data_IF_257129945621
#
_entry.id   IF_257129945621
#
_cell.length_a   1.000
_cell.length_b   1.000
_cell.length_c   1.000
_cell.angle_alpha   90.00
_cell.angle_beta   90.00
_cell.angle_gamma   90.00
#
_symmetry.space_group_name_H-M   'P 1'
#
loop_
_entity.id
_entity.type
_entity.pdbx_description
1 polymer ?
#
# COMPACT_ATOMS: atom_id res chain seq x y z
N UNK A 1 -12.85 7.67 -42.05
CA UNK A 1 -12.51 8.98 -41.29
C UNK A 1 -12.67 8.45 -40.10
N UNK A 2 -11.69 7.83 -39.93
CA UNK A 2 -11.51 7.06 -38.27
C UNK A 2 -10.99 8.31 -37.24
N UNK A 3 -12.08 8.28 -36.47
CA UNK A 3 -12.13 9.76 -35.60
C UNK A 3 -11.61 8.90 -34.98
N UNK A 4 -9.97 8.68 -34.44
CA UNK A 4 -9.52 7.50 -33.11
C UNK A 4 -9.23 8.91 -32.45
N UNK A 5 -10.22 9.26 -31.01
CA UNK A 5 -10.38 10.01 -30.05
C UNK A 5 -8.71 9.63 -29.42
N UNK A 6 -7.91 10.22 -29.60
CA UNK A 6 -6.82 10.52 -28.91
C UNK A 6 -6.55 11.05 -27.44
N UNK A 7 -7.57 9.93 -26.68
CA UNK A 7 -7.62 10.31 -25.50
C UNK A 7 -6.58 10.25 -24.73
N UNK A 8 -5.66 11.26 -23.49
CA UNK A 8 -4.24 10.92 -22.85
C UNK A 8 -5.28 9.91 -21.83
N UNK A 9 -4.29 9.37 -21.08
CA UNK A 9 -4.15 8.56 -19.72
C UNK A 9 -5.22 9.18 -18.68
N UNK A 10 -4.82 10.71 -18.47
CA UNK A 10 -6.07 11.38 -17.44
C UNK A 10 -7.25 11.13 -17.84
N UNK A 11 -7.54 11.71 -19.10
CA UNK A 11 -8.82 11.81 -19.75
C UNK A 11 -9.52 10.63 -19.79
N UNK A 12 -8.81 9.61 -19.88
CA UNK A 12 -9.55 8.08 -19.72
C UNK A 12 -9.55 7.91 -18.25
N UNK A 13 -9.08 8.17 -16.92
CA UNK A 13 -9.39 8.09 -16.27
C UNK A 13 -10.18 9.07 -15.46
N UNK A 14 -10.39 10.17 -16.02
CA UNK A 14 -11.69 11.16 -15.74
C UNK A 14 -12.85 10.25 -16.44
N UNK A 15 -12.85 9.59 -17.40
CA UNK A 15 -14.15 9.14 -17.82
C UNK A 15 -14.42 7.85 -17.25
N UNK A 16 -13.30 7.26 -16.68
CA UNK A 16 -13.39 6.27 -16.24
C UNK A 16 -14.25 6.21 -14.90
N UNK A 17 -13.73 7.79 -14.39
CA UNK A 17 -14.37 7.68 -12.72
C UNK A 17 -15.73 8.56 -12.79
N UNK A 18 -16.52 8.52 -13.91
CA UNK A 18 -17.67 8.68 -14.20
C UNK A 18 -18.30 7.65 -14.30
N UNK A 19 -18.01 6.43 -15.01
CA UNK A 19 -18.87 5.29 -14.84
C UNK A 19 -18.96 4.71 -13.53
N UNK A 20 -20.34 4.30 -13.83
CA UNK A 20 -20.83 3.58 -12.73
C UNK A 20 -20.42 2.39 -12.41
N UNK A 21 -19.90 1.33 -13.40
CA UNK A 21 -19.02 0.11 -13.56
C UNK A 21 -17.81 0.76 -12.41
N UNK A 22 -16.96 1.42 -12.52
CA UNK A 22 -15.82 1.52 -12.53
C UNK A 22 -15.90 1.86 -10.91
N UNK A 23 -16.94 2.84 -10.23
CA UNK A 23 -17.22 3.15 -9.18
C UNK A 23 -17.72 1.85 -8.13
N UNK A 24 -18.47 0.99 -8.49
CA UNK A 24 -19.22 0.61 -8.30
C UNK A 24 -17.67 -1.26 -7.53
N UNK A 25 -16.69 -0.96 -8.98
CA UNK A 25 -15.66 -2.29 -8.92
C UNK A 25 -14.59 -1.04 -7.37
N UNK A 26 -14.66 0.05 -7.60
CA UNK A 26 -13.97 0.54 -6.58
C UNK A 26 -14.52 0.96 -5.05
N UNK A 27 -15.43 0.90 -4.89
CA UNK A 27 -16.57 0.33 -3.77
C UNK A 27 -16.79 -0.67 -3.14
N UNK A 28 -16.28 -1.93 -3.73
CA UNK A 28 -16.14 -3.29 -3.14
C UNK A 28 -15.26 -3.70 -2.75
N UNK A 29 -14.00 -3.06 -2.75
CA UNK A 29 -12.69 -3.12 -2.02
C UNK A 29 -12.42 -3.59 -0.03
N UNK A 30 -11.90 -4.24 0.00
CA UNK A 30 -11.53 -4.59 1.23
C UNK A 30 -10.57 -4.28 1.70
N UNK A 31 -9.43 -4.24 0.93
CA UNK A 31 -8.04 -3.76 0.68
C UNK A 31 -7.22 -2.84 -0.37
N UNK A 32 -6.64 -2.19 -0.02
CA UNK A 32 -5.70 -1.71 -1.17
C UNK A 32 -4.38 -1.23 -0.39
N UNK A 33 -3.46 -2.27 -1.21
CA UNK A 33 -1.78 -1.68 -1.09
C UNK A 33 -1.66 -0.36 -2.00
N UNK A 34 -0.77 0.44 -1.20
CA UNK A 34 -0.34 1.52 -1.77
C UNK A 34 1.62 0.89 -2.15
N UNK A 35 2.50 0.80 -3.34
CA UNK A 35 3.33 0.76 -3.38
C UNK A 35 4.37 -0.78 -3.27
N UNK A 36 5.16 -1.13 -3.58
CA UNK A 36 5.32 -2.35 -3.67
C UNK A 36 5.56 -3.26 -2.29
N UNK A 37 5.95 -2.73 -0.99
CA UNK A 37 5.97 -3.34 0.46
C UNK A 37 4.82 -3.40 0.45
N UNK A 38 3.55 -2.51 0.67
CA UNK A 38 2.43 -2.38 0.59
C UNK A 38 1.48 -3.87 -0.16
N UNK A 39 2.17 -4.20 -1.28
CA UNK A 39 1.99 -5.21 -2.54
C UNK A 39 2.03 -6.28 -1.63
N UNK A 40 3.68 -6.97 -1.56
CA UNK A 40 3.76 -8.36 -0.90
C UNK A 40 3.11 -8.19 0.26
N UNK A 41 2.60 -7.83 1.48
CA UNK A 41 1.61 -8.07 2.19
C UNK A 41 0.25 -8.02 1.98
N UNK A 42 -0.23 -7.32 0.64
CA UNK A 42 -1.74 -8.02 -0.15
C UNK A 42 -1.68 -9.23 -0.32
N UNK A 43 -0.52 -9.81 -1.65
CA UNK A 43 -0.63 -10.76 -1.83
C UNK A 43 -0.67 -11.80 -0.85
N UNK A 44 0.16 -11.84 0.25
CA UNK A 44 0.10 -12.94 1.39
C UNK A 44 -1.65 -12.95 1.89
N UNK A 45 -1.95 -11.62 1.76
CA UNK A 45 -3.67 -11.53 2.61
C UNK A 45 -4.41 -12.50 1.97
N UNK A 46 -4.20 -12.09 0.19
CA UNK A 46 -5.15 -12.54 -0.80
C UNK A 46 -4.76 -14.31 -1.29
N UNK A 47 -3.88 -14.99 -0.71
CA UNK A 47 -3.64 -16.37 -0.66
C UNK A 47 -4.68 -16.97 0.29
N UNK A 48 -4.26 -15.88 1.22
CA UNK A 48 -5.11 -16.46 2.68
C UNK A 48 -6.27 -16.92 2.57
N UNK A 49 -7.11 -15.70 2.46
CA UNK A 49 -8.66 -14.94 2.18
C UNK A 49 -8.64 -14.75 0.75
N UNK A 50 -8.90 -15.61 0.03
CA UNK A 50 -9.50 -15.18 -1.56
C UNK A 50 -10.29 -14.73 -1.71
N UNK A 51 -11.59 -14.68 -1.02
CA UNK A 51 -12.43 -13.73 -1.33
C UNK A 51 -12.03 -12.41 -0.84
N UNK A 52 -11.33 -11.90 -0.67
CA UNK A 52 -11.15 -10.17 -0.36
C UNK A 52 -10.78 -9.72 -1.51
N UNK A 53 -11.38 -8.85 -1.80
CA UNK A 53 -11.70 -8.10 -2.95
C UNK A 53 -10.40 -6.76 -2.70
N UNK A 54 -9.38 -6.95 -3.56
CA UNK A 54 -7.96 -6.28 -3.63
C UNK A 54 -7.57 -5.46 -4.48
N UNK A 55 -7.07 -3.99 -4.12
CA UNK A 55 -6.55 -2.94 -5.45
C UNK A 55 -5.59 -2.90 -4.96
N UNK A 56 -4.89 -2.25 -6.30
CA UNK A 56 -3.31 -1.32 -5.22
C UNK A 56 -3.10 0.35 -6.31
N UNK A 57 -2.56 0.74 -5.98
CA UNK A 57 -1.93 2.33 -6.09
C UNK A 57 -0.49 1.87 -6.55
N UNK A 58 -0.31 1.82 -7.60
CA UNK A 58 1.40 1.85 -8.29
C UNK A 58 1.74 2.92 -9.44
N UNK A 59 2.67 2.85 -9.55
CA UNK A 59 2.77 4.01 -10.83
C UNK A 59 3.04 3.51 -12.32
N UNK A 60 2.99 2.11 -12.23
CA UNK A 60 2.63 1.37 -13.43
C UNK A 60 2.03 0.37 -13.13
N UNK A 61 1.27 -1.05 -13.77
CA UNK A 61 1.14 -2.42 -14.03
C UNK A 61 2.03 -3.00 -13.05
N UNK A 62 1.67 -3.94 -12.79
CA UNK A 62 2.60 -4.97 -12.03
C UNK A 62 3.24 -6.27 -13.39
N UNK A 63 3.05 -6.23 -14.51
CA UNK A 63 3.05 -7.06 -15.11
C UNK A 63 3.42 -8.89 -15.33
N UNK A 64 4.41 -8.68 -14.48
CA UNK A 64 4.64 -10.23 -14.28
C UNK A 64 5.04 -10.82 -12.84
N UNK A 65 3.38 -11.31 -11.68
CA UNK A 65 3.37 -11.35 -10.77
C UNK A 65 3.27 -12.98 -10.57
N UNK A 66 4.15 -14.15 -10.17
CA UNK A 66 3.91 -15.45 -9.75
C UNK A 66 3.44 -16.23 -8.85
N UNK A 67 2.61 -16.58 -8.37
CA UNK A 67 2.80 -17.59 -6.96
C UNK A 67 4.18 -18.51 -7.01
N UNK A 68 4.38 -19.21 -5.72
CA UNK A 68 5.59 -20.41 -5.22
C UNK A 68 5.48 -21.35 -6.65
N UNK A 69 4.73 -21.74 -7.15
CA UNK A 69 4.33 -22.14 -8.03
C UNK A 69 4.54 -21.89 -9.21
N UNK A 70 4.70 -20.63 -10.08
CA UNK A 70 5.20 -19.97 -10.93
C UNK A 70 3.45 -19.57 -11.78
N UNK A 71 2.80 -19.96 -11.09
CA UNK A 71 1.38 -19.22 -11.86
C UNK A 71 1.05 -18.19 -11.77
N UNK A 72 0.53 -17.41 -12.70
CA UNK A 72 -0.03 -15.71 -12.85
C UNK A 72 -0.89 -15.33 -11.69
N UNK A 73 -1.18 -14.23 -10.75
CA UNK A 73 -1.69 -13.94 -9.83
C UNK A 73 -2.65 -12.84 -9.96
N UNK A 74 -1.96 -12.33 -11.33
CA UNK A 74 -2.71 -11.11 -11.46
C UNK A 74 -4.51 -10.57 -11.57
N UNK A 75 -5.07 -11.90 -11.96
CA UNK A 75 -5.99 -11.89 -11.71
C UNK A 75 -6.90 -12.27 -10.63
N UNK A 76 -6.57 -11.94 -9.51
CA UNK A 76 -6.71 -11.51 -8.31
C UNK A 76 -6.46 -10.48 -8.17
N UNK A 77 -5.66 -9.06 -8.40
CA UNK A 77 -5.31 -7.86 -8.20
C UNK A 77 -6.17 -7.10 -8.93
N UNK A 78 -6.40 -6.16 -8.68
CA UNK A 78 -6.97 -4.41 -9.38
C UNK A 78 -6.19 -3.61 -9.23
N UNK A 79 -5.41 -3.49 -10.20
CA UNK A 79 -4.50 -1.64 -10.81
C UNK A 79 -5.16 -1.20 -10.19
N UNK A 80 -5.26 0.07 -10.14
CA UNK A 80 -5.84 1.90 -9.47
C UNK A 80 -5.16 2.49 -9.86
N UNK A 81 -5.62 3.36 -11.19
CA UNK A 81 -4.35 3.79 -11.75
C UNK A 81 -4.81 5.49 -10.83
N UNK A 82 -3.83 6.05 -10.93
CA UNK A 82 -3.67 7.59 -10.47
C UNK A 82 -2.84 8.29 -11.95
N UNK A 83 -3.24 9.81 -12.06
CA UNK A 83 -2.71 10.51 -12.96
C UNK A 83 -1.50 11.17 -12.34
N UNK A 84 -0.65 10.96 -12.21
CA UNK A 84 0.84 11.26 -11.96
C UNK A 84 2.06 11.14 -12.93
N UNK A 85 2.83 12.06 -12.74
CA UNK A 85 4.36 11.98 -13.69
C UNK A 85 5.44 11.52 -12.62
N UNK A 86 6.17 10.68 -13.02
CA UNK A 86 7.22 9.78 -12.25
C UNK A 86 8.69 9.83 -13.06
N UNK A 87 9.57 10.21 -12.10
CA UNK A 87 10.63 9.86 -12.66
C UNK A 87 11.54 8.97 -11.82
N UNK A 88 11.44 7.57 -13.21
CA UNK A 88 12.33 6.96 -12.90
C UNK A 88 13.65 7.07 -12.60
N UNK A 89 14.69 6.75 -11.37
CA UNK A 89 16.12 6.82 -11.31
C UNK A 89 16.55 5.18 -11.97
N UNK A 90 16.02 4.69 -11.43
CA UNK A 90 17.21 3.08 -11.70
C UNK A 90 16.33 2.20 -10.38
N UNK A 91 15.81 0.75 -11.05
CA UNK A 91 14.98 -0.27 -10.99
C UNK A 91 13.62 -0.02 -9.89
N UNK A 92 13.67 -0.02 -8.92
CA UNK A 92 12.15 0.25 -8.13
C UNK A 92 12.43 1.64 -7.43
N UNK A 93 13.81 2.35 -7.80
CA UNK A 93 14.03 3.76 -6.88
C UNK A 93 13.36 5.16 -8.08
N UNK A 94 12.15 5.67 -7.34
CA UNK A 94 11.36 6.82 -8.46
C UNK A 94 10.86 7.61 -7.83
N UNK A 95 10.12 9.34 -8.09
CA UNK A 95 10.19 9.78 -7.33
C UNK A 95 8.98 10.51 -7.86
N UNK A 96 7.57 10.97 -7.47
CA UNK A 96 6.37 11.43 -7.69
C UNK A 96 6.92 12.89 -7.93
N UNK A 97 6.44 13.24 -9.09
CA UNK A 97 6.63 15.05 -9.66
C UNK A 97 5.53 15.55 -9.37
N UNK A 98 4.20 15.01 -9.80
CA UNK A 98 3.13 15.42 -9.85
C UNK A 98 2.37 14.33 -9.58
N UNK A 99 1.18 15.01 -9.15
CA UNK A 99 -0.05 13.74 -8.72
C UNK A 99 -1.98 14.80 -8.70
N UNK A 100 -2.17 13.95 -9.53
CA UNK A 100 -3.42 15.06 -9.86
C UNK A 100 -4.22 14.83 -8.90
N UNK A 101 -4.73 15.99 -7.81
CA UNK A 101 -5.53 16.03 -6.74
C UNK A 101 -6.81 15.70 -7.18
N UNK A 102 -7.44 16.34 -7.78
CA UNK A 102 -8.94 16.14 -8.80
C UNK A 102 -9.21 14.65 -8.39
N UNK A 103 -8.44 13.87 -9.51
CA UNK A 103 -8.21 12.30 -9.60
C UNK A 103 -8.40 11.40 -8.27
N UNK A 104 -7.55 12.15 -7.05
CA UNK A 104 -7.43 11.13 -6.38
C UNK A 104 -8.31 11.43 -5.20
N UNK A 105 -9.17 13.08 -4.96
CA UNK A 105 -9.99 12.83 -4.22
C UNK A 105 -11.56 12.37 -5.24
N UNK A 106 -11.27 11.95 -6.33
CA UNK A 106 -12.60 11.38 -6.61
C UNK A 106 -12.65 10.01 -6.49
N UNK A 107 -11.34 9.55 -6.91
CA UNK A 107 -11.52 8.13 -6.62
C UNK A 107 -11.40 7.37 -5.31
N UNK A 108 -10.77 8.47 -4.17
CA UNK A 108 -11.08 8.08 -2.61
C UNK A 108 -12.68 8.55 -2.15
N UNK A 109 -13.25 9.19 -2.98
CA UNK A 109 -14.34 9.28 -2.90
C UNK A 109 -15.65 8.11 -3.17
N UNK A 110 -15.17 6.95 -4.19
CA UNK A 110 -16.28 6.48 -4.51
C UNK A 110 -15.47 5.16 -3.36
N UNK A 111 -14.12 4.63 -2.66
CA UNK A 111 -14.06 4.10 -2.12
C UNK A 111 -15.09 3.75 -0.84
N UNK A 112 -15.07 2.66 -0.08
CA UNK A 112 -16.05 2.24 0.73
C UNK A 112 -15.02 2.90 1.79
N UNK A 113 -15.81 3.76 2.78
CA UNK A 113 -15.30 3.69 4.56
C UNK A 113 -14.53 3.02 5.39
N UNK A 114 -14.92 1.24 5.23
CA UNK A 114 -14.58 0.93 5.53
C UNK A 114 -13.08 -0.11 5.03
N UNK A 115 -12.73 0.55 3.41
CA UNK A 115 -11.80 -0.25 3.33
C UNK A 115 -10.28 0.41 4.02
N UNK A 116 -9.26 -0.55 4.18
CA UNK A 116 -8.05 -0.67 4.53
C UNK A 116 -7.19 -0.32 3.55
N UNK A 117 -6.18 0.76 3.79
CA UNK A 117 -5.57 1.42 3.02
C UNK A 117 -4.21 0.81 3.74
N UNK A 118 -3.09 -0.06 2.76
CA UNK A 118 -1.77 -0.41 3.72
C UNK A 118 -0.64 -0.12 2.72
N UNK A 119 0.43 0.32 3.69
CA UNK A 119 1.45 0.73 2.79
C UNK A 119 2.52 0.96 3.26
N UNK A 120 3.88 1.51 3.15
CA UNK A 120 5.17 1.82 3.87
C UNK A 120 5.47 3.27 3.82
N UNK A 121 5.76 4.09 4.48
CA UNK A 121 6.14 5.72 4.59
C UNK A 121 7.34 5.43 3.69
N UNK A 122 7.92 4.19 3.08
CA UNK A 122 9.25 4.51 2.48
C UNK A 122 8.46 4.98 0.76
N UNK A 123 7.54 4.63 0.53
CA UNK A 123 6.94 4.49 -1.31
C UNK A 123 7.11 6.21 -1.28
N UNK A 124 7.04 6.60 -2.47
CA UNK A 124 6.94 7.98 -2.83
C UNK A 124 5.00 8.40 -3.03
N UNK A 125 5.02 7.28 -3.44
CA UNK A 125 3.26 7.68 -3.40
C UNK A 125 2.12 7.47 -2.49
N UNK A 126 2.52 6.84 -1.76
CA UNK A 126 1.98 6.76 -0.10
C UNK A 126 2.17 8.38 0.40
N UNK A 127 3.41 8.85 0.61
CA UNK A 127 3.87 9.92 0.82
C UNK A 127 3.06 10.93 0.77
N UNK A 128 3.10 11.09 -0.94
CA UNK A 128 2.30 12.35 -1.84
C UNK A 128 0.40 11.68 -1.38
N UNK A 129 0.09 10.73 -1.29
CA UNK A 129 -1.00 10.42 -0.33
C UNK A 129 -1.63 11.52 0.18
N UNK A 130 -0.69 10.59 1.28
CA UNK A 130 -0.84 11.36 2.78
C UNK A 130 -0.75 13.04 2.74
N UNK A 131 -0.49 13.79 1.53
CA UNK A 131 -0.76 14.87 1.97
C UNK A 131 -2.13 15.56 1.52
N UNK A 132 -2.67 14.18 1.13
CA UNK A 132 -4.17 14.81 1.06
C UNK A 132 -4.99 14.14 2.37
N UNK A 133 -5.75 15.17 2.96
CA UNK A 133 -6.17 15.11 4.61
C UNK A 133 -7.41 14.01 3.84
N UNK A 134 -7.96 14.26 2.53
CA UNK A 134 -9.02 12.87 2.55
C UNK A 134 -8.65 11.63 2.84
N UNK A 135 -7.23 11.33 2.51
CA UNK A 135 -6.86 10.15 2.40
C UNK A 135 -6.32 9.58 3.62
N UNK A 136 -6.08 11.07 4.88
CA UNK A 136 -6.30 10.65 6.22
C UNK A 136 -7.45 9.95 7.02
N UNK A 137 -8.49 10.20 6.32
CA UNK A 137 -10.09 9.85 6.70
C UNK A 137 -10.19 8.54 6.41
N UNK A 138 -9.48 7.40 5.58
CA UNK A 138 -9.77 6.36 5.61
C UNK A 138 -9.05 5.37 6.70
N UNK A 139 -9.84 4.14 6.90
CA UNK A 139 -8.60 3.20 7.87
C UNK A 139 -7.23 2.93 7.10
N UNK A 140 -6.01 3.30 7.50
CA UNK A 140 -4.93 3.24 7.18
C UNK A 140 -4.22 2.48 8.36
N UNK A 141 -3.04 1.50 7.37
CA UNK A 141 -2.36 0.86 7.88
C UNK A 141 -0.62 0.88 7.88
N UNK A 142 -0.30 1.80 8.11
CA UNK A 142 1.10 2.31 7.63
C UNK A 142 2.27 1.65 8.39
N UNK A 143 3.50 1.53 7.64
CA UNK A 143 4.59 1.08 8.61
C UNK A 143 5.36 2.83 8.36
N UNK A 144 5.90 2.52 9.41
CA UNK A 144 6.86 3.75 9.48
C UNK A 144 9.04 2.68 9.38
N UNK A 145 9.02 3.03 8.35
CA UNK A 145 10.71 2.04 8.13
C UNK A 145 11.79 2.85 8.95
N UNK A 146 12.90 2.04 9.04
CA UNK A 146 13.39 2.24 10.23
C UNK A 146 14.62 3.42 9.83
N UNK A 147 15.05 3.87 8.92
CA UNK A 147 16.01 5.23 7.67
C UNK A 147 15.25 6.56 8.39
N UNK A 148 14.27 6.73 8.88
CA UNK A 148 13.51 8.01 9.58
C UNK A 148 14.49 8.38 10.77
N UNK A 149 15.13 7.28 11.26
CA UNK A 149 15.98 8.26 12.42
C UNK A 149 16.69 9.17 12.61
N UNK A 150 17.60 9.85 11.49
CA UNK A 150 17.88 10.95 11.31
C UNK A 150 16.98 11.90 12.10
N UNK A 151 17.57 13.57 12.56
CA UNK A 151 16.81 13.97 13.16
C UNK A 151 16.69 15.36 11.87
N UNK A 152 16.81 15.46 11.16
CA UNK A 152 16.87 16.01 9.78
C UNK A 152 15.64 15.12 8.69
N UNK A 153 15.33 13.91 8.73
CA UNK A 153 13.97 13.45 8.52
C UNK A 153 12.97 13.18 9.26
N UNK A 154 12.91 13.15 10.64
CA UNK A 154 12.53 12.74 11.71
C UNK A 154 10.77 14.40 11.16
N UNK A 155 11.21 15.81 11.42
CA UNK A 155 10.54 16.22 10.88
C UNK A 155 9.86 16.41 9.87
N UNK A 156 9.75 15.47 8.77
CA UNK A 156 9.24 15.94 7.56
C UNK A 156 8.75 14.76 7.58
N UNK A 157 8.27 13.37 7.72
CA UNK A 157 7.82 12.59 8.17
C UNK A 157 6.52 12.45 8.96
N UNK A 158 7.00 12.66 10.47
CA UNK A 158 6.06 13.46 11.39
C UNK A 158 4.60 14.27 10.77
N UNK A 159 5.52 15.42 9.88
CA UNK A 159 4.66 16.23 9.53
C UNK A 159 3.13 15.48 8.81
N UNK A 160 3.20 14.06 8.01
CA UNK A 160 2.35 13.50 7.46
C UNK A 160 1.63 12.83 8.38
N UNK A 161 2.06 12.29 9.61
CA UNK A 161 1.83 12.28 10.69
C UNK A 161 0.50 12.96 11.71
N UNK A 162 0.19 14.37 10.93
CA UNK A 162 -0.16 15.73 12.07
C UNK A 162 -0.91 16.04 13.11
N UNK A 163 -1.13 14.38 13.48
CA UNK A 163 -1.81 14.49 14.44
C UNK A 163 -1.24 14.66 15.47
N UNK A 164 -1.47 15.03 17.24
CA UNK A 164 -1.11 15.35 18.34
C UNK A 164 -1.30 13.70 19.00
N UNK A 165 -2.36 12.99 18.17
CA UNK A 165 -2.81 11.56 18.87
C UNK A 165 -3.48 11.22 17.58
N UNK A 166 -2.59 9.84 17.30
CA UNK A 166 -3.30 9.62 16.22
C UNK A 166 -4.64 9.03 15.83
N UNK A 167 -5.83 9.25 15.10
CA UNK A 167 -6.70 8.61 14.67
C UNK A 167 -7.52 7.33 14.83
N UNK A 168 -8.06 6.75 15.43
CA UNK A 168 -8.24 5.34 15.72
C UNK A 168 -8.25 4.62 14.03
N UNK A 169 -8.85 5.19 13.29
CA UNK A 169 -8.65 4.75 12.07
C UNK A 169 -7.40 4.42 11.24
N UNK A 170 -6.21 5.46 11.59
CA UNK A 170 -4.49 5.19 11.23
C UNK A 170 -3.48 4.57 12.40
N UNK A 171 -3.52 3.22 11.99
CA UNK A 171 -2.39 2.85 13.20
C UNK A 171 -0.87 2.66 12.15
N UNK A 172 0.60 2.40 13.03
CA UNK A 172 1.43 2.74 12.54
C UNK A 172 2.26 1.91 12.82
N UNK A 173 2.79 0.87 12.44
CA UNK A 173 3.91 0.24 12.55
C UNK A 173 5.16 0.67 12.55
N UNK A 174 5.41 0.96 14.04
CA UNK A 174 6.68 1.78 14.07
C UNK A 174 8.17 0.76 14.05
N UNK A 175 8.70 1.00 13.16
CA UNK A 175 9.79 -0.23 13.18
C UNK A 175 11.06 -0.10 14.17
N UNK A 176 11.11 1.35 14.18
CA UNK A 176 12.48 1.86 14.91
C UNK A 176 11.91 0.85 16.65
N UNK A 177 10.52 1.69 17.07
CA UNK A 177 9.77 1.15 18.15
C UNK A 177 10.03 -0.68 18.71
N UNK A 178 9.63 -0.96 17.68
CA UNK A 178 9.52 -2.60 17.42
C UNK A 178 11.43 -2.96 17.46
N UNK A 179 12.34 -2.19 17.14
CA UNK A 179 13.68 -2.88 17.25
C UNK A 179 14.26 -2.12 18.46
N UNK A 180 14.10 -1.24 19.06
CA UNK A 180 14.36 -1.11 20.58
C UNK A 180 13.64 -2.39 21.33
N UNK A 181 12.70 -2.31 21.26
CA UNK A 181 11.80 -3.44 22.01
C UNK A 181 12.80 -4.74 22.16
N UNK A 182 12.87 -5.07 20.96
CA UNK A 182 13.60 -6.28 20.44
C UNK A 182 15.15 -6.37 21.19
N UNK A 183 15.65 -5.30 21.02
CA UNK A 183 16.97 -4.92 21.72
C UNK A 183 16.80 -5.43 23.02
N UNK A 184 15.97 -4.50 23.69
CA UNK A 184 16.09 -4.38 25.00
C UNK A 184 15.90 -6.18 25.85
N UNK A 185 15.35 -6.94 24.77
CA UNK A 185 14.34 -8.53 24.92
C UNK A 185 16.25 -8.88 24.80
N UNK A 186 16.73 -8.93 23.71
CA UNK A 186 17.44 -10.12 23.34
C UNK A 186 19.04 -9.55 22.90
N UNK A 187 19.56 -8.26 23.37
CA UNK A 187 20.67 -7.39 23.51
C UNK A 187 21.11 -7.32 21.64
N UNK A 188 20.90 -8.48 21.08
CA UNK A 188 21.26 -7.94 19.36
C UNK A 188 20.06 -8.49 18.58
N UNK A 189 19.78 -7.89 17.51
CA UNK A 189 18.64 -8.10 17.09
C UNK A 189 19.22 -8.26 15.25
N UNK A 190 18.98 -9.17 14.63
CA UNK A 190 19.01 -9.12 13.34
C UNK A 190 18.36 -9.05 12.65
N UNK A 191 18.52 -8.33 11.31
CA UNK A 191 17.38 -7.84 10.20
C UNK A 191 16.38 -8.93 9.91
N UNK A 192 16.55 -10.22 9.79
CA UNK A 192 15.87 -10.95 10.18
C UNK A 192 14.69 -11.36 10.95
N UNK A 193 14.99 -10.75 12.25
CA UNK A 193 14.19 -10.64 13.67
C UNK A 193 13.65 -10.31 13.36
N UNK A 194 14.12 -8.61 12.89
CA UNK A 194 13.21 -7.29 12.88
C UNK A 194 11.88 -7.39 12.01
N UNK A 195 12.27 -8.11 10.66
CA UNK A 195 11.68 -8.39 9.23
C UNK A 195 10.12 -9.53 9.86
N UNK A 196 10.45 -10.56 10.28
CA UNK A 196 10.01 -11.13 11.02
C UNK A 196 8.36 -10.35 11.84
N UNK A 197 8.99 -9.94 12.70
CA UNK A 197 7.93 -9.04 13.99
C UNK A 197 7.59 -7.90 13.04
N UNK A 198 8.00 -7.04 12.29
CA UNK A 198 6.96 -6.12 11.85
C UNK A 198 6.35 -7.09 10.98
N UNK A 199 6.53 -8.17 10.30
CA UNK A 199 5.28 -8.98 9.40
C UNK A 199 4.43 -9.44 9.95
N UNK A 200 4.73 -9.54 12.06
CA UNK A 200 3.32 -10.52 12.92
C UNK A 200 2.88 -9.59 13.06
N UNK A 201 3.32 -7.95 13.02
CA UNK A 201 2.50 -6.53 13.08
C UNK A 201 1.94 -6.17 12.41
N UNK A 202 1.95 -6.45 10.59
CA UNK A 202 1.04 -6.42 9.80
C UNK A 202 0.36 -6.70 9.98
N UNK A 203 0.35 -8.67 9.74
CA UNK A 203 -1.00 -9.50 9.78
C UNK A 203 -1.84 -9.07 10.89
N UNK A 204 -1.79 -9.20 12.35
CA UNK A 204 -2.31 -8.62 14.02
C UNK A 204 -3.16 -7.68 13.47
N UNK A 205 -2.61 -6.57 13.01
CA UNK A 205 -3.40 -5.19 12.68
C UNK A 205 -4.79 -5.38 11.47
N UNK A 206 -4.24 -6.08 10.29
CA UNK A 206 -5.11 -6.17 9.15
C UNK A 206 -5.84 -7.16 9.64
N UNK A 207 -5.61 -8.12 10.32
CA UNK A 207 -7.04 -9.20 10.80
C UNK A 207 -8.13 -8.53 11.89
N UNK A 208 -7.09 -7.52 12.94
CA UNK A 208 -7.89 -6.41 13.51
C UNK A 208 -9.33 -5.78 12.89
N UNK A 209 -8.45 -5.25 11.68
CA UNK A 209 -9.36 -3.99 11.35
C UNK A 209 -10.19 -4.98 9.91
N UNK A 210 -9.97 -5.57 9.31
CA UNK A 210 -11.12 -6.79 8.57
C UNK A 210 -11.60 -7.70 9.29
N UNK A 211 -11.86 -7.77 10.54
CA UNK A 211 -12.77 -8.82 11.61
C UNK A 211 -12.23 -10.24 11.00
N UNK A 212 -10.85 -10.80 10.32
CA UNK A 212 -10.48 -11.94 9.85
C UNK A 212 -10.69 -12.92 10.93
N UNK A 213 -10.71 -14.29 10.48
CA UNK A 213 -10.58 -15.37 11.32
C UNK A 213 -9.16 -15.95 11.79
N UNK A 214 -8.61 -16.45 12.75
CA UNK A 214 -7.29 -17.05 12.55
C UNK A 214 -7.14 -18.45 11.69
N UNK A 215 -6.01 -18.60 11.09
CA UNK A 215 -5.72 -19.47 9.91
C UNK A 215 -4.11 -19.88 10.66
N UNK A 216 -3.98 -21.27 10.38
CA UNK A 216 -2.89 -21.79 11.43
C UNK A 216 -1.65 -21.71 10.46
N UNK A 217 -1.77 -21.60 9.07
CA UNK A 217 -0.57 -21.29 7.41
C UNK A 217 0.00 -20.24 7.75
N UNK A 218 -0.32 -19.30 8.50
CA UNK A 218 0.21 -17.80 8.40
C UNK A 218 1.61 -17.49 8.18
N UNK A 219 2.49 -18.60 8.99
CA UNK A 219 3.63 -18.46 9.11
C UNK A 219 5.26 -18.92 7.99
N UNK A 220 3.73 -19.54 6.64
CA UNK A 220 4.44 -19.83 5.28
C UNK A 220 4.37 -19.08 4.24
N UNK A 221 5.39 -18.22 3.92
CA UNK A 221 5.12 -17.63 2.51
C UNK A 221 4.99 -18.18 1.41
N UNK A 222 4.14 -17.46 0.51
CA UNK A 222 3.44 -18.35 -0.40
C UNK A 222 3.36 -17.61 -1.54
N UNK A 223 4.17 -16.48 -1.68
CA UNK A 223 4.68 -15.70 -3.06
C UNK A 223 5.95 -15.68 -3.03
N UNK A 224 6.45 -16.20 -4.10
CA UNK A 224 7.88 -15.58 -4.45
C UNK A 224 7.94 -14.14 -4.81
N UNK A 225 7.81 -13.03 -4.40
CA UNK A 225 8.53 -11.93 -4.77
C UNK A 225 9.98 -12.45 -4.68
N UNK A 226 10.30 -12.47 -5.70
CA UNK A 226 11.95 -12.46 -6.18
C UNK A 226 11.66 -10.44 -6.18
N UNK A 227 12.06 -10.41 -4.68
CA UNK A 227 12.44 -9.24 -4.09
C UNK A 227 13.87 -9.12 -5.36
N UNK A 228 13.84 -7.84 -6.21
CA UNK A 228 14.93 -7.87 -7.17
C UNK A 228 16.06 -7.26 -6.00
N UNK A 229 16.60 -8.84 -5.68
CA UNK A 229 17.79 -8.17 -5.06
C UNK A 229 19.10 -7.87 -6.38
N UNK A 230 19.19 -7.05 -6.08
CA UNK A 230 20.18 -6.28 -6.81
C UNK A 230 20.41 -5.04 -5.62
#
# INVERSE_FOLDING_TARGET
MENLFNFTDAQLLKEWLKSNSYQQILSTFDVIAVGLEGFEILMELKAFYPNLQVGYFYHSTLDQLSDVHGNSVLANFTFIPLDMEVKCYSGDYYLIKYLNKDVVLETLKYLSDNVLIIGSMADPILIRLLEFYSFNQKNLLLRRPMYFETSSLRGNINKYLHFSVLPANVRVIDAVKINRSLLKLDGQVTMFKLHQEIYKHWFAHIKLFLDLQENENWDLPRVRLEAATY
#
